data_IF_845286784740
#
_entry.id   IF_845286784740
#
_cell.length_a   1.000
_cell.length_b   1.000
_cell.length_c   1.000
_cell.angle_alpha   90.00
_cell.angle_beta   90.00
_cell.angle_gamma   90.00
#
_symmetry.space_group_name_H-M   'P 1'
#
loop_
_entity.id
_entity.type
_entity.pdbx_description
1 polymer ?
#
# COMPACT_ATOMS: atom_id res chain seq x y z
N UNK A 1 17.46 -1.43 3.90
CA UNK A 1 16.23 -0.45 3.38
C UNK A 1 15.18 -0.65 5.08
N UNK A 2 14.71 0.11 5.87
CA UNK A 2 13.48 0.13 6.26
C UNK A 2 12.36 0.01 5.94
N UNK A 3 11.94 -0.72 4.53
CA UNK A 3 10.68 -0.98 4.33
C UNK A 3 10.33 0.46 3.75
N UNK A 4 8.96 0.58 3.38
CA UNK A 4 8.00 1.48 3.67
C UNK A 4 6.83 1.49 4.74
N UNK A 5 6.34 2.32 4.98
CA UNK A 5 5.27 2.39 5.99
C UNK A 5 4.01 1.14 5.79
N UNK A 6 3.61 1.52 4.76
CA UNK A 6 3.17 0.24 4.66
C UNK A 6 3.38 -1.29 4.52
N UNK A 7 4.58 -1.56 3.80
CA UNK A 7 4.98 -2.56 4.35
C UNK A 7 5.26 -2.93 6.02
N UNK A 8 5.35 -2.35 7.06
CA UNK A 8 5.41 -2.08 8.23
C UNK A 8 4.31 -2.64 8.49
N UNK A 9 3.28 -2.04 8.36
CA UNK A 9 1.93 -2.42 8.80
C UNK A 9 1.04 -3.94 8.11
N UNK A 10 1.72 -4.31 6.64
CA UNK A 10 1.05 -5.29 6.35
C UNK A 10 1.97 -6.78 6.78
N UNK A 11 3.47 -6.95 6.77
CA UNK A 11 4.38 -7.94 7.10
C UNK A 11 3.70 -8.14 8.36
N UNK A 12 3.37 -7.83 9.62
CA UNK A 12 3.29 -8.58 10.76
C UNK A 12 1.96 -9.62 10.26
N UNK A 13 0.90 -9.15 10.08
CA UNK A 13 -0.63 -9.51 9.92
C UNK A 13 -0.05 -10.55 8.64
N UNK A 14 0.36 -10.41 7.73
CA UNK A 14 0.43 -11.83 6.76
C UNK A 14 1.36 -12.60 7.48
N UNK A 15 2.81 -12.25 7.81
CA UNK A 15 3.42 -13.74 8.60
C UNK A 15 2.82 -14.31 9.52
N UNK A 16 1.74 -13.92 9.76
CA UNK A 16 0.36 -14.52 10.98
C UNK A 16 -0.40 -15.25 10.68
N UNK A 17 -0.78 -14.94 9.62
CA UNK A 17 -2.16 -15.75 8.51
C UNK A 17 -1.02 -16.34 7.63
N UNK A 18 0.00 -16.70 7.26
CA UNK A 18 0.58 -17.36 6.44
C UNK A 18 1.07 -18.16 6.92
N UNK A 19 1.65 -18.51 8.74
CA UNK A 19 1.79 -19.10 9.82
C UNK A 19 0.83 -20.19 10.06
N UNK A 20 -0.36 -20.22 10.50
CA UNK A 20 -1.20 -20.19 10.91
C UNK A 20 -2.50 -21.38 10.01
N UNK A 21 -2.18 -20.05 8.57
CA UNK A 21 -3.57 -20.80 7.73
C UNK A 21 -2.88 -21.07 6.17
N UNK A 22 -1.70 -20.92 5.83
CA UNK A 22 -1.23 -21.00 4.47
C UNK A 22 -1.43 -19.95 3.60
N UNK A 23 -1.64 -18.47 3.72
CA UNK A 23 -2.31 -18.22 2.29
C UNK A 23 -1.41 -18.37 0.79
N UNK A 24 -2.55 -18.50 0.29
CA UNK A 24 -2.51 -19.14 -1.35
C UNK A 24 -2.12 -18.05 -2.26
N UNK A 25 -2.82 -16.67 -2.40
CA UNK A 25 -3.01 -15.76 -2.87
C UNK A 25 -3.49 -14.86 -2.37
N UNK A 26 -3.15 -13.58 -2.19
CA UNK A 26 -3.85 -12.36 -2.09
C UNK A 26 -3.94 -11.16 -2.80
N UNK A 27 -4.75 -10.23 -1.92
CA UNK A 27 -5.04 -8.82 -2.97
C UNK A 27 -4.76 -7.87 -1.27
N UNK A 28 -4.15 -6.93 -1.71
CA UNK A 28 -3.88 -5.27 -0.67
C UNK A 28 -4.27 -4.10 -1.19
N UNK A 29 -4.90 -3.69 -0.73
CA UNK A 29 -5.33 -2.17 -0.30
C UNK A 29 -4.83 -1.22 0.12
N UNK A 30 -4.00 -0.26 0.01
CA UNK A 30 -3.76 0.68 1.33
C UNK A 30 -4.77 2.46 1.12
N UNK A 31 -5.34 2.71 1.64
CA UNK A 31 -6.29 3.48 2.07
C UNK A 31 -5.35 4.62 2.70
N UNK A 32 -4.69 5.19 2.12
CA UNK A 32 -3.28 6.29 2.86
C UNK A 32 -3.38 7.46 2.83
N UNK A 33 -3.09 7.87 3.70
CA UNK A 33 -2.79 9.73 3.76
C UNK A 33 -1.94 10.33 2.73
N UNK A 34 -2.53 11.30 2.10
CA UNK A 34 -1.98 11.88 1.36
C UNK A 34 -0.46 12.48 1.68
N UNK A 35 0.82 12.27 0.97
CA UNK A 35 1.98 13.10 1.44
C UNK A 35 2.58 14.00 0.96
N UNK A 36 3.72 14.72 1.33
CA UNK A 36 4.69 15.28 0.74
C UNK A 36 4.93 15.46 -0.83
N UNK A 37 4.70 13.71 -1.47
CA UNK A 37 4.82 13.77 -2.63
C UNK A 37 3.39 13.74 -3.38
N UNK A 38 2.30 13.85 -2.88
CA UNK A 38 1.09 15.05 -3.63
C UNK A 38 1.06 16.53 -3.41
N UNK A 39 0.17 16.93 -4.26
CA UNK A 39 0.46 18.36 -4.22
C UNK A 39 -1.00 18.93 -3.82
N UNK A 40 -0.90 20.21 -2.91
CA UNK A 40 -1.83 20.72 -2.64
C UNK A 40 -3.24 21.45 -3.06
N UNK A 41 -2.68 22.06 -4.75
CA UNK A 41 -3.29 22.09 -5.82
C UNK A 41 -2.39 21.80 -6.99
N UNK A 42 -3.89 21.43 -8.17
CA UNK A 42 -3.14 20.99 -9.65
C UNK A 42 -2.26 21.86 -9.93
N UNK A 43 -0.88 21.05 -10.39
CA UNK A 43 0.08 21.42 -10.78
C UNK A 43 0.76 20.17 -11.24
N UNK A 44 1.91 20.71 -12.40
CA UNK A 44 2.56 19.26 -12.81
C UNK A 44 3.29 18.86 -12.47
N UNK A 45 3.18 17.11 -12.51
CA UNK A 45 3.88 16.05 -11.82
C UNK A 45 4.25 14.77 -12.64
N UNK A 46 5.27 13.89 -12.67
CA UNK A 46 5.75 13.15 -13.46
C UNK A 46 4.38 12.15 -13.67
N UNK A 47 3.80 11.82 -12.48
CA UNK A 47 2.76 10.82 -12.09
C UNK A 47 1.61 11.97 -12.21
N UNK A 48 0.81 11.69 -13.22
CA UNK A 48 -0.75 12.53 -14.02
C UNK A 48 -1.85 12.42 -12.75
N UNK A 49 -1.49 11.20 -11.65
CA UNK A 49 -2.86 11.51 -10.90
C UNK A 49 -2.55 11.81 -9.55
N UNK A 50 -1.05 12.25 -9.12
CA UNK A 50 -0.58 12.87 -8.40
C UNK A 50 -0.81 14.52 -8.65
N UNK A 51 -0.50 14.70 -10.12
CA UNK A 51 -0.75 16.27 -10.54
C UNK A 51 -1.94 16.96 -9.54
N UNK A 52 -2.85 16.09 -9.28
CA UNK A 52 -3.72 16.67 -8.20
C UNK A 52 -4.31 16.88 -7.21
N UNK A 53 -5.08 17.93 -6.87
CA UNK A 53 -5.26 18.34 -5.41
C UNK A 53 -5.50 17.37 -4.63
N UNK A 54 -4.49 16.99 -3.25
CA UNK A 54 -4.36 15.76 -2.65
C UNK A 54 -5.54 16.12 -1.81
N UNK A 55 -6.00 17.28 -1.40
CA UNK A 55 -7.16 17.41 -0.53
C UNK A 55 -8.70 17.78 -0.59
N UNK A 56 -8.60 17.45 -2.16
CA UNK A 56 -10.02 17.26 -2.91
C UNK A 56 -10.20 16.22 -3.32
N UNK A 57 -8.87 14.93 -3.55
CA UNK A 57 -8.91 14.34 -4.62
C UNK A 57 -8.62 12.80 -4.05
N UNK A 58 -9.26 11.78 -4.51
CA UNK A 58 -9.10 10.24 -3.78
C UNK A 58 -8.37 10.09 -5.11
N UNK A 59 -6.78 10.09 -5.01
CA UNK A 59 -5.76 9.29 -5.78
C UNK A 59 -4.85 8.03 -6.55
N UNK A 60 -5.62 7.32 -7.31
CA UNK A 60 -4.52 6.40 -7.32
C UNK A 60 -2.92 6.15 -7.08
N UNK A 61 -2.24 5.58 -6.72
CA UNK A 61 -1.34 5.26 -6.92
C UNK A 61 -0.39 3.66 -6.58
N UNK A 62 0.56 3.65 -7.17
CA UNK A 62 1.65 2.83 -7.11
C UNK A 62 1.63 2.49 -5.50
N UNK A 63 1.96 0.88 -4.78
CA UNK A 63 2.70 0.72 -3.71
C UNK A 63 3.56 -0.43 -3.99
N UNK A 64 4.80 -0.58 -3.36
CA UNK A 64 5.57 -0.94 -3.15
C UNK A 64 5.46 -2.05 -2.11
N UNK A 65 4.84 -2.05 -1.79
CA UNK A 65 4.53 -2.85 0.01
C UNK A 65 4.24 -4.53 -0.49
N UNK A 66 3.35 -4.63 -1.33
CA UNK A 66 3.24 -6.31 -1.67
C UNK A 66 4.41 -6.95 -2.01
N UNK A 67 5.16 -5.99 -3.41
CA UNK A 67 6.15 -7.05 -3.79
C UNK A 67 7.14 -6.50 -2.44
N UNK A 68 7.32 -5.72 -1.60
CA UNK A 68 8.39 -5.92 -0.40
C UNK A 68 8.01 -7.12 0.39
N UNK A 69 6.85 -7.29 0.72
CA UNK A 69 6.29 -7.89 1.92
C UNK A 69 7.28 -9.36 1.31
N UNK A 70 7.42 -9.15 0.23
CA UNK A 70 7.72 -11.24 -0.16
C UNK A 70 9.37 -10.79 0.10
N UNK A 71 10.15 -9.82 0.21
CA UNK A 71 11.38 -9.51 0.54
C UNK A 71 11.73 -9.75 2.13
N UNK A 72 10.77 -9.45 2.75
CA UNK A 72 10.90 -9.65 4.37
C UNK A 72 10.17 -10.90 4.54
N UNK A 73 9.63 -11.56 3.72
CA UNK A 73 8.77 -13.09 3.96
C UNK A 73 8.74 -13.75 2.94
N UNK A 74 10.11 -14.60 2.51
CA UNK A 74 10.42 -14.91 1.28
C UNK A 74 8.98 -16.36 0.93
N UNK A 75 8.46 -16.47 1.81
CA UNK A 75 7.43 -17.67 1.65
C UNK A 75 6.32 -17.56 0.77
N UNK A 76 5.88 -15.80 0.97
CA UNK A 76 5.09 -14.94 0.31
C UNK A 76 5.19 -14.39 -0.86
N UNK A 77 6.69 -14.52 -1.47
CA UNK A 77 7.18 -14.02 -2.78
C UNK A 77 6.02 -14.58 -3.78
N UNK A 78 5.55 -13.36 -4.35
CA UNK A 78 4.85 -13.09 -5.44
C UNK A 78 3.31 -13.70 -5.54
N UNK A 79 3.14 -14.12 -3.73
CA UNK A 79 1.88 -14.42 -3.51
C UNK A 79 0.97 -13.13 -3.00
N UNK A 80 1.23 -12.22 -3.01
CA UNK A 80 0.52 -11.04 -2.84
C UNK A 80 0.71 -9.58 -4.16
N UNK A 81 -0.41 -8.79 -4.45
CA UNK A 81 0.07 -7.86 -5.12
C UNK A 81 -1.18 -6.59 -4.17
N UNK A 82 -0.97 -5.89 -5.33
CA UNK A 82 -1.91 -4.10 -4.86
C UNK A 82 -2.14 -3.27 -5.08
N UNK A 83 -2.56 -2.38 -4.44
CA UNK A 83 -2.79 -0.54 -4.98
C UNK A 83 -2.47 -0.23 -3.83
N UNK A 84 -2.62 1.53 -3.82
CA UNK A 84 -2.82 2.56 -3.03
C UNK A 84 -3.85 3.52 -3.79
N UNK A 85 -5.05 3.86 -2.96
CA UNK A 85 -5.15 4.80 -3.19
C UNK A 85 -5.06 6.32 -1.89
N UNK A 86 -4.76 7.31 -2.72
CA UNK A 86 -4.34 8.64 -1.30
C UNK A 86 -6.10 8.97 -1.46
N UNK A 87 -6.23 9.74 0.20
CA UNK A 87 -7.23 10.20 0.31
C UNK A 87 -6.77 11.45 1.01
N UNK A 88 -8.35 12.12 1.33
CA UNK A 88 -7.70 13.83 1.97
C UNK A 88 -8.13 13.57 3.26
N UNK A 89 -7.45 12.80 3.64
CA UNK A 89 -6.62 13.06 5.20
C UNK A 89 -5.07 13.19 5.75
N UNK A 90 -5.06 14.21 7.04
CA UNK A 90 -3.40 14.24 7.21
C UNK A 90 -2.66 13.35 7.53
N UNK A 91 -3.51 12.37 8.25
CA UNK A 91 -2.34 11.28 9.02
C UNK A 91 -3.24 10.30 8.90
N UNK A 92 -2.54 9.12 9.77
CA UNK A 92 -3.19 7.46 9.87
C UNK A 92 -4.02 7.31 8.71
N UNK A 93 -3.43 5.84 7.82
CA UNK A 93 -3.55 4.64 6.85
C UNK A 93 -4.29 3.47 7.34
N UNK A 94 -4.98 2.97 6.40
CA UNK A 94 -5.39 1.69 6.83
C UNK A 94 -4.78 0.69 5.15
N UNK A 95 -4.81 -0.57 6.04
CA UNK A 95 -4.47 -1.75 5.27
C UNK A 95 -5.91 -2.47 5.17
N UNK A 96 -5.92 -2.47 3.98
CA UNK A 96 -7.29 -3.95 3.26
C UNK A 96 -6.82 -5.07 2.63
N UNK A 97 -6.24 -6.23 3.41
CA UNK A 97 -6.48 -7.73 3.13
C UNK A 97 -7.24 -8.62 2.32
N UNK A 98 -7.06 -8.41 1.35
CA UNK A 98 -7.98 -10.40 1.04
C UNK A 98 -6.99 -11.44 1.10
N UNK A 99 -7.48 -12.22 1.32
CA UNK A 99 -6.88 -13.67 1.02
C UNK A 99 -7.41 -15.25 0.69
N UNK A 100 -6.75 -15.08 -0.03
CA UNK A 100 -7.41 -16.79 -0.20
C UNK A 100 -5.93 -17.96 0.97
N UNK A 101 -6.85 -18.84 1.40
CA UNK A 101 -6.00 -19.45 2.91
C UNK A 101 -6.01 -20.95 2.65
#
# INVERSE_FOLDING_TARGET
>A
SNASCTTNCLAPVAQVLHREFGIEHGLMTTIHAFTNDQVLIDVSHKDPYRARAATQSMIPSKTGAAEAVGLVLPALAGRLTGMAVRVPVINVSLVDLTVTL
#
